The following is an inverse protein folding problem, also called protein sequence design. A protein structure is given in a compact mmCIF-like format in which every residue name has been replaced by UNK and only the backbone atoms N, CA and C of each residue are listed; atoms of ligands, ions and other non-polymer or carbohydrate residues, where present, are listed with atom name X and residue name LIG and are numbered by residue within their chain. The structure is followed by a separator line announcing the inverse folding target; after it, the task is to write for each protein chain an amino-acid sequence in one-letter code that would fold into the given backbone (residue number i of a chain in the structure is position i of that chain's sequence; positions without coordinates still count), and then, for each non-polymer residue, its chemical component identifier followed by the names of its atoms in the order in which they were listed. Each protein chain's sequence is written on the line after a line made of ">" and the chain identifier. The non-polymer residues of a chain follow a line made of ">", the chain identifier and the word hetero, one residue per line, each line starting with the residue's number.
data_IF_882439326977
#
_entry.id   IF_882439326977
#
_cell.length_a   1.000
_cell.length_b   1.000
_cell.length_c   1.000
_cell.angle_alpha   90.00
_cell.angle_beta   90.00
_cell.angle_gamma   90.00
#
_symmetry.space_group_name_H-M   'P 1'
#
loop_
_entity.id
_entity.type
_entity.pdbx_description
1 polymer ?
#
# COMPACT_ATOMS: atom_id res chain seq x y z
N UNK A 1 13.12 23.06 8.77
CA UNK A 1 12.74 22.01 9.14
C UNK A 1 11.89 21.01 8.67
N UNK A 2 12.04 19.67 8.87
CA UNK A 2 11.13 18.82 7.45
C UNK A 2 10.09 19.08 8.44
N UNK A 3 8.90 19.58 7.54
CA UNK A 3 7.50 20.12 8.39
C UNK A 3 6.67 17.71 8.11
N UNK A 4 5.50 17.94 8.93
CA UNK A 4 4.92 16.60 9.37
C UNK A 4 4.70 16.13 7.67
N UNK A 5 4.97 16.86 6.76
CA UNK A 5 4.77 16.58 5.57
C UNK A 5 6.23 15.93 4.74
N UNK A 6 7.06 16.01 5.27
CA UNK A 6 8.34 15.95 4.27
C UNK A 6 8.22 14.40 4.07
N UNK A 7 7.80 13.79 4.09
CA UNK A 7 7.91 12.40 4.03
C UNK A 7 6.74 11.77 3.04
N UNK A 8 5.39 12.57 3.19
CA UNK A 8 4.33 12.32 2.60
C UNK A 8 4.05 12.75 1.28
N UNK A 9 4.51 12.20 0.77
CA UNK A 9 4.51 12.59 -0.89
C UNK A 9 3.13 11.69 -1.76
N UNK A 10 1.96 11.50 -0.99
CA UNK A 10 1.04 10.93 -1.59
C UNK A 10 -0.23 12.26 -2.35
N UNK A 11 -1.49 12.12 -2.64
CA UNK A 11 -2.24 13.00 -3.71
C UNK A 11 -2.83 13.83 -2.10
N UNK A 12 -2.87 14.99 -2.66
CA UNK A 12 -3.09 16.37 -1.90
C UNK A 12 -4.49 16.84 -2.66
N UNK A 13 -5.19 15.86 -3.56
CA UNK A 13 -6.53 16.37 -3.46
C UNK A 13 -7.60 16.22 -2.25
N UNK A 14 -7.37 15.55 -1.45
CA UNK A 14 -8.45 15.13 -0.25
C UNK A 14 -7.92 15.90 1.11
N UNK A 15 -6.90 17.11 0.74
CA UNK A 15 -6.46 18.07 1.64
C UNK A 15 -7.72 18.96 2.39
N UNK A 16 -8.30 19.52 1.71
CA UNK A 16 -9.47 20.49 2.18
C UNK A 16 -10.59 19.53 3.04
N UNK A 17 -10.94 18.23 2.63
CA UNK A 17 -11.68 17.44 3.24
C UNK A 17 -11.12 16.81 4.54
N UNK A 18 -9.85 16.18 4.40
CA UNK A 18 -8.85 16.20 5.70
C UNK A 18 -9.15 17.72 6.40
N UNK A 19 -8.98 18.32 6.24
CA UNK A 19 -8.57 19.45 6.88
C UNK A 19 -10.21 19.87 7.74
N UNK A 20 -11.29 20.04 7.22
CA UNK A 20 -12.69 19.33 7.79
C UNK A 20 -12.87 18.84 8.66
N UNK A 21 -12.18 17.33 8.56
CA UNK A 21 -12.08 16.27 10.00
C UNK A 21 -11.53 16.80 10.40
N UNK A 22 -10.26 17.29 10.50
CA UNK A 22 -9.59 17.54 11.70
C UNK A 22 -8.36 16.56 11.62
N UNK A 23 -8.32 15.49 10.25
CA UNK A 23 -6.80 14.46 10.34
C UNK A 23 -5.91 14.59 9.31
N UNK A 24 -4.93 13.89 9.30
CA UNK A 24 -4.15 14.14 8.15
C UNK A 24 -4.85 13.61 7.43
N UNK A 25 -4.55 14.28 5.96
CA UNK A 25 -4.56 13.99 4.80
C UNK A 25 -4.43 12.31 4.14
N UNK A 26 -3.22 12.10 4.68
CA UNK A 26 -2.12 10.52 4.50
C UNK A 26 -3.61 9.26 4.78
N UNK A 27 -3.91 9.70 6.22
CA UNK A 27 -5.31 8.78 6.28
C UNK A 27 -6.57 8.78 6.20
N UNK A 28 -6.98 9.96 5.63
CA UNK A 28 -8.32 9.86 4.66
C UNK A 28 -7.97 9.21 3.52
N UNK A 29 -7.09 9.93 2.83
CA UNK A 29 -6.59 9.08 1.45
C UNK A 29 -6.58 7.77 2.01
N UNK A 30 -6.02 7.15 2.85
CA UNK A 30 -6.12 4.72 3.16
C UNK A 30 -7.75 4.97 3.07
N UNK A 31 -8.45 5.53 4.01
CA UNK A 31 -9.84 5.17 4.05
C UNK A 31 -11.06 5.20 2.51
N UNK A 32 -10.27 6.51 1.83
CA UNK A 32 -11.06 6.27 0.81
C UNK A 32 -10.49 5.74 -0.25
N UNK A 33 -9.16 5.20 -0.84
CA UNK A 33 -9.11 4.18 -1.38
C UNK A 33 -9.13 3.06 -0.82
N UNK A 34 -9.48 2.40 0.27
CA UNK A 34 -9.96 0.96 0.48
C UNK A 34 -11.68 1.03 0.68
N UNK A 35 -12.60 2.19 0.57
CA UNK A 35 -13.74 2.15 -0.27
C UNK A 35 -13.65 1.97 -1.67
N UNK A 36 -12.74 2.44 -2.37
CA UNK A 36 -12.75 2.53 -3.99
C UNK A 36 -12.44 0.87 -3.60
N UNK A 37 -11.44 0.26 -2.90
CA UNK A 37 -10.92 -1.02 -3.41
C UNK A 37 -12.06 -2.06 -3.51
N UNK A 38 -13.48 -1.85 -2.27
CA UNK A 38 -14.04 -2.57 -1.90
C UNK A 38 -15.35 -2.67 -3.33
N UNK A 39 -15.62 -1.33 -3.78
CA UNK A 39 -16.40 -1.09 -4.77
C UNK A 39 -15.95 -1.44 -6.07
N UNK A 40 -14.28 -1.32 -6.39
CA UNK A 40 -13.55 -2.49 -7.61
C UNK A 40 -14.15 -4.07 -7.53
N UNK A 41 -13.64 -3.93 -6.24
CA UNK A 41 -13.92 -5.68 -6.20
C UNK A 41 -15.21 -6.17 -6.42
N UNK A 42 -16.01 -5.84 -6.18
CA UNK A 42 -17.76 -5.87 -6.41
C UNK A 42 -17.72 -6.24 -7.90
N UNK A 43 -17.18 -4.44 -8.39
CA UNK A 43 -17.26 -4.87 -9.82
C UNK A 43 -16.24 -6.06 -10.67
N UNK A 44 -15.21 -6.06 -9.95
CA UNK A 44 -14.40 -7.53 -10.91
C UNK A 44 -15.03 -8.44 -10.14
N UNK A 45 -15.76 -9.04 -9.42
CA UNK A 45 -16.59 -10.14 -8.60
C UNK A 45 -17.76 -9.98 -10.50
N UNK A 46 -18.35 -9.13 -10.16
CA UNK A 46 -19.59 -9.11 -11.47
C UNK A 46 -19.29 -9.70 -12.11
N UNK A 47 -18.37 -8.05 -12.94
CA UNK A 47 -17.76 -8.94 -14.50
C UNK A 47 -17.28 -8.99 -15.25
N UNK A 48 -16.00 -9.53 -14.20
CA UNK A 48 -14.52 -10.19 -14.80
C UNK A 48 -15.15 -11.79 -14.41
N UNK A 49 -16.36 -12.34 -14.99
CA UNK A 49 -16.28 -13.50 -14.60
C UNK A 49 -15.48 -14.39 -15.43
N UNK A 50 -14.86 -15.59 -15.18
CA UNK A 50 -13.72 -16.80 -15.81
C UNK A 50 -14.53 -16.81 -17.19
N UNK A 51 -15.59 -16.75 -17.34
CA UNK A 51 -16.24 -17.02 -18.90
C UNK A 51 -16.65 -16.56 -19.57
N UNK A 52 -16.64 -15.19 -18.84
CA UNK A 52 -16.45 -13.81 -19.88
C UNK A 52 -15.44 -13.11 -20.49
N UNK A 53 -14.48 -13.55 -19.64
CA UNK A 53 -12.96 -12.21 -19.89
C UNK A 53 -11.93 -13.42 -19.61
N UNK A 54 -11.04 -12.65 -20.59
CA UNK A 54 -9.44 -13.22 -20.39
C UNK A 54 -8.98 -13.62 -19.20
N UNK A 55 -7.81 -14.32 -19.32
CA UNK A 55 -7.31 -14.82 -18.27
C UNK A 55 -5.98 -13.39 -18.03
N UNK A 56 -5.49 -13.14 -18.71
CA UNK A 56 -4.83 -11.98 -18.92
C UNK A 56 -5.38 -10.72 -18.29
N UNK A 57 -6.75 -10.26 -18.69
CA UNK A 57 -7.55 -9.35 -18.43
C UNK A 57 -8.36 -8.84 -16.83
N UNK A 58 -8.44 -10.69 -16.19
CA UNK A 58 -8.55 -10.85 -14.76
C UNK A 58 -6.96 -10.69 -14.23
N UNK A 59 -6.31 -10.92 -14.72
CA UNK A 59 -4.81 -10.30 -13.50
C UNK A 59 -4.54 -8.90 -13.31
N UNK A 60 -4.42 -8.48 -14.86
CA UNK A 60 -4.20 -7.16 -14.89
C UNK A 60 -4.75 -5.89 -14.78
N UNK A 61 -6.13 -6.38 -14.82
CA UNK A 61 -7.55 -5.42 -14.06
C UNK A 61 -7.33 -4.94 -12.36
N UNK A 62 -7.07 -5.76 -11.49
CA UNK A 62 -6.67 -5.82 -10.42
C UNK A 62 -5.30 -4.89 -9.93
N UNK A 63 -4.47 -5.69 -10.16
CA UNK A 63 -3.12 -5.11 -10.35
C UNK A 63 -2.77 -3.49 -10.84
N UNK A 64 -3.43 -2.80 -12.07
CA UNK A 64 -3.63 -1.93 -12.51
C UNK A 64 -4.28 -1.00 -11.44
N UNK A 65 -5.40 -1.21 -11.00
CA UNK A 65 -6.44 -0.54 -9.89
C UNK A 65 -5.41 -0.28 -8.40
N UNK A 66 -4.88 -1.73 -7.83
CA UNK A 66 -4.52 -1.41 -6.81
C UNK A 66 -2.94 -1.10 -7.12
N UNK A 67 -2.00 -0.69 -8.10
CA UNK A 67 -1.30 0.03 -7.95
C UNK A 67 -1.55 1.70 -8.03
N UNK A 68 -2.58 2.00 -8.71
CA UNK A 68 -3.18 3.36 -8.83
C UNK A 68 -3.72 3.80 -7.41
N UNK A 69 -4.29 3.05 -6.92
CA UNK A 69 -4.91 3.39 -5.27
C UNK A 69 -3.32 3.62 -4.49
N UNK A 70 -2.49 2.45 -4.77
CA UNK A 70 -1.33 2.88 -4.16
C UNK A 70 -0.96 4.28 -4.19
N UNK A 71 -0.32 3.98 -5.37
CA UNK A 71 0.47 5.74 -5.76
C UNK A 71 -0.58 6.93 -5.43
N UNK A 72 -1.79 6.98 -5.71
CA UNK A 72 -2.55 7.99 -5.05
C UNK A 72 -1.74 8.06 -3.56
N UNK A 73 -2.40 7.04 -2.92
CA UNK A 73 -2.47 7.13 -0.83
C UNK A 73 -0.86 7.28 -0.82
N UNK A 74 0.27 7.09 -1.07
CA UNK A 74 1.63 6.73 -0.81
C UNK A 74 2.56 7.81 -1.92
N UNK A 75 2.29 7.92 -2.92
CA UNK A 75 3.15 8.32 -3.94
C UNK A 75 4.38 8.11 -3.85
N UNK A 76 5.62 8.66 -3.96
CA UNK A 76 7.00 7.99 -4.25
C UNK A 76 7.56 7.29 -3.22
N UNK A 77 6.69 6.74 -1.95
CA UNK A 77 6.60 6.28 -0.83
C UNK A 77 6.45 4.35 -1.38
N UNK A 78 5.80 4.52 -2.25
CA UNK A 78 5.60 3.33 -2.47
C UNK A 78 6.49 2.33 -3.21
N UNK A 79 7.74 2.91 -3.35
CA UNK A 79 9.52 2.19 -3.82
C UNK A 79 9.32 1.42 -2.36
N UNK A 80 9.25 1.74 -0.96
CA UNK A 80 8.93 0.74 0.03
C UNK A 80 7.98 -0.38 -0.05
N UNK A 81 6.70 -0.30 -0.17
CA UNK A 81 5.81 -0.90 -0.25
C UNK A 81 6.31 -2.37 -2.01
N UNK A 82 6.75 -1.85 -2.78
CA UNK A 82 8.00 -2.72 -3.82
C UNK A 82 9.05 -3.63 -3.32
N UNK A 83 9.62 -2.85 -2.42
CA UNK A 83 11.23 -3.56 -1.65
C UNK A 83 10.39 -4.59 -1.14
N UNK A 84 9.33 -4.16 0.10
CA UNK A 84 9.22 -5.51 0.98
C UNK A 84 8.33 -6.13 0.27
N UNK A 85 7.33 -6.51 -0.73
CA UNK A 85 6.94 -7.33 -1.40
C UNK A 85 7.89 -8.20 -2.30
N UNK A 86 9.26 -7.58 -2.76
CA UNK A 86 9.92 -8.39 -3.65
C UNK A 86 10.92 -9.01 -2.49
N UNK A 87 11.18 -9.07 -1.47
CA UNK A 87 11.78 -9.53 -0.52
C UNK A 87 10.89 -10.43 0.17
N UNK A 88 9.71 -10.28 0.88
CA UNK A 88 9.10 -10.85 0.96
C UNK A 88 8.49 -12.25 -0.38
N UNK A 89 8.57 -11.88 -1.22
CA UNK A 89 8.69 -12.92 -2.37
C UNK A 89 9.66 -14.17 -2.67
N UNK A 90 11.10 -12.99 -2.03
CA UNK A 90 12.28 -14.27 -2.50
C UNK A 90 12.04 -14.87 -0.80
N UNK A 91 11.65 -14.41 0.38
CA UNK A 91 11.87 -15.38 1.16
C UNK A 91 10.42 -16.57 1.39
N UNK A 92 9.51 -16.54 0.47
CA UNK A 92 8.68 -17.08 -0.02
C UNK A 92 9.35 -18.56 -0.50
N UNK A 93 10.00 -17.82 -1.65
CA UNK A 93 11.18 -19.23 -2.13
C UNK A 93 12.27 -19.54 -1.79
N UNK A 94 12.61 -19.10 -0.96
CA UNK A 94 13.81 -19.57 -0.26
C UNK A 94 13.59 -20.68 1.29
N UNK A 95 12.76 -19.83 1.76
CA UNK A 95 12.45 -20.33 3.33
C UNK A 95 11.83 -21.88 3.59
N UNK A 96 11.80 -22.64 4.29
CA UNK A 96 11.51 -24.19 4.52
C UNK A 96 9.75 -23.48 4.64
N UNK A 97 8.69 -24.43 3.99
CA UNK A 97 7.60 -24.05 3.97
C UNK A 97 7.12 -24.35 5.63
N UNK A 98 7.99 -24.77 6.35
CA UNK A 98 7.10 -25.22 8.04
C UNK A 98 7.47 -23.59 8.52
N UNK A 99 8.03 -22.86 8.32
CA UNK A 99 8.68 -21.79 8.71
C UNK A 99 8.17 -20.57 8.18
N UNK A 100 8.10 -20.18 6.72
CA UNK A 100 7.93 -19.42 5.66
C UNK A 100 7.09 -18.03 6.71
N UNK A 101 6.19 -18.38 6.96
CA UNK A 101 5.23 -17.25 7.60
C UNK A 101 5.82 -17.03 8.74
N UNK A 102 6.76 -17.18 9.68
CA UNK A 102 7.61 -17.07 11.00
C UNK A 102 8.73 -15.93 10.09
N UNK A 103 9.29 -16.18 9.10
CA UNK A 103 10.60 -15.76 8.41
C UNK A 103 9.72 -14.23 7.79
N UNK A 104 8.44 -13.78 6.66
CA UNK A 104 8.24 -13.44 6.56
C UNK A 104 7.76 -12.19 7.54
N UNK A 105 6.69 -12.35 8.88
CA UNK A 105 6.15 -12.16 9.72
C UNK A 105 7.58 -10.92 10.46
N UNK A 106 8.55 -12.14 10.77
CA UNK A 106 9.56 -11.19 11.27
C UNK A 106 10.29 -9.84 10.65
N UNK A 107 10.61 -10.60 9.27
CA UNK A 107 11.05 -9.29 8.09
C UNK A 107 10.26 -8.32 8.04
N UNK A 108 9.02 -8.59 7.49
CA UNK A 108 8.00 -7.20 7.56
C UNK A 108 7.76 -6.18 8.57
N UNK A 109 7.45 -6.89 9.87
CA UNK A 109 7.52 -5.86 11.18
C UNK A 109 8.65 -5.24 11.33
N UNK A 110 10.12 -6.04 11.30
CA UNK A 110 11.21 -5.30 11.62
C UNK A 110 11.77 -4.16 10.72
N UNK A 111 11.21 -4.80 8.83
CA UNK A 111 10.86 -3.49 8.33
C UNK A 111 10.43 -2.31 8.90
N UNK A 112 9.46 -2.37 9.57
CA UNK A 112 8.29 -1.51 9.68
C UNK A 112 8.85 -0.67 11.00
N UNK A 113 8.90 -1.62 11.91
CA UNK A 113 10.14 -0.90 13.16
C UNK A 113 11.09 0.16 12.72
N UNK A 114 11.27 -0.20 12.07
CA UNK A 114 12.86 0.41 11.45
C UNK A 114 12.58 1.45 10.50
N UNK A 115 11.73 1.93 9.84
CA UNK A 115 11.18 2.66 8.71
C UNK A 115 10.65 4.07 9.94
N UNK A 116 9.75 3.29 11.02
CA UNK A 116 9.34 4.59 11.85
C UNK A 116 10.35 5.24 13.37
N UNK A 117 11.01 3.98 13.66
CA UNK A 117 12.39 4.58 13.97
C UNK A 117 13.54 5.45 13.16
N UNK A 118 13.39 5.40 11.69
CA UNK A 118 14.21 6.29 11.32
C UNK A 118 13.57 7.48 11.03
N UNK A 119 11.85 7.86 10.79
CA UNK A 119 11.16 8.80 10.89
C UNK A 119 11.54 9.36 11.80
N UNK A 120 10.87 8.71 12.74
CA UNK A 120 10.94 9.36 14.31
C UNK A 120 12.47 10.23 14.88
N UNK A 121 13.22 9.41 14.36
CA UNK A 121 14.55 10.24 14.65
C UNK A 121 15.09 11.12 13.33
N UNK A 122 14.69 11.08 12.28
CA UNK A 122 14.62 12.49 11.64
C UNK A 122 14.18 13.58 11.90
N UNK A 123 12.79 13.29 12.57
CA UNK A 123 11.84 14.58 12.55
C UNK A 123 12.33 14.66 14.13
N UNK A 124 13.06 14.44 15.01
CA UNK A 124 13.04 14.56 16.17
C UNK A 124 14.43 15.25 16.49
N UNK A 125 15.80 15.48 15.64
CA UNK A 125 16.97 16.22 14.80
C UNK A 125 16.36 17.50 14.47
#
# INVERSE_FOLDING_TARGET
>A
MPGVHTFYDGSKVLEPFADIVGVDVDKVNLVCCQFFSIAFALIYYKLLSPEKVSKTTRLTFPLIIGLSLCYFCYGNAIKHLFGVIGVCYALLQFAPIQHVHKVVFIFSMGYLIFIHWYRWYVLTK
#
